data_IF_584622293695
#
_entry.id   IF_584622293695
#
_cell.length_a   1.000
_cell.length_b   1.000
_cell.length_c   1.000
_cell.angle_alpha   90.00
_cell.angle_beta   90.00
_cell.angle_gamma   90.00
#
_symmetry.space_group_name_H-M   'P 1'
#
loop_
_entity.id
_entity.type
_entity.pdbx_description
1 polymer ?
#
# COMPACT_ATOMS: atom_id res chain seq x y z
N UNK A 1 21.54 -35.50 -4.80
CA UNK A 1 20.77 -34.96 -6.04
C UNK A 1 21.07 -33.95 -6.80
N UNK A 2 21.99 -34.61 -8.04
CA UNK A 2 22.69 -33.71 -9.25
C UNK A 2 21.45 -32.90 -9.66
N UNK A 3 21.35 -31.42 -9.73
CA UNK A 3 20.32 -30.86 -10.79
C UNK A 3 20.86 -30.91 -12.22
N UNK A 4 20.26 -31.64 -12.90
CA UNK A 4 20.39 -31.25 -14.73
C UNK A 4 20.94 -30.19 -14.92
N UNK A 5 22.03 -30.01 -14.83
CA UNK A 5 22.55 -28.38 -15.86
C UNK A 5 21.96 -28.95 -17.49
N UNK A 6 20.62 -28.17 -17.94
CA UNK A 6 20.08 -27.99 -19.36
C UNK A 6 21.01 -27.27 -20.03
N UNK A 7 21.72 -27.81 -21.10
CA UNK A 7 22.91 -26.71 -21.81
C UNK A 7 21.53 -26.03 -22.68
N UNK A 8 22.20 -24.57 -22.87
CA UNK A 8 21.21 -23.35 -23.38
C UNK A 8 20.84 -24.11 -25.03
N UNK A 9 19.21 -24.08 -25.45
CA UNK A 9 19.13 -24.45 -26.67
C UNK A 9 19.91 -23.40 -27.56
N UNK A 10 19.97 -23.94 -28.94
CA UNK A 10 20.64 -22.99 -29.96
C UNK A 10 19.99 -22.09 -30.30
N UNK A 11 20.34 -21.47 -30.94
CA UNK A 11 19.35 -19.86 -31.63
C UNK A 11 18.37 -20.54 -32.35
N UNK A 12 19.31 -21.39 -33.17
CA UNK A 12 18.54 -22.39 -35.06
C UNK A 12 17.33 -23.49 -34.24
N UNK A 13 17.04 -23.78 -32.39
CA UNK A 13 17.00 -24.81 -32.45
C UNK A 13 15.28 -24.22 -31.93
N UNK A 14 15.19 -22.87 -31.39
CA UNK A 14 13.96 -22.18 -31.43
C UNK A 14 13.04 -21.88 -32.12
N UNK A 15 11.42 -22.68 -32.12
CA UNK A 15 10.67 -21.94 -33.09
C UNK A 15 10.55 -20.44 -33.25
N UNK A 16 10.46 -19.64 -33.61
CA UNK A 16 9.94 -18.39 -34.48
C UNK A 16 9.45 -17.50 -32.86
N UNK A 17 7.85 -18.94 -32.70
CA UNK A 17 7.00 -18.31 -31.41
C UNK A 17 7.91 -18.42 -29.99
N UNK A 18 8.64 -19.07 -30.20
CA UNK A 18 9.60 -19.37 -28.82
C UNK A 18 10.31 -18.54 -28.59
N UNK A 19 11.38 -17.67 -29.86
CA UNK A 19 11.74 -16.83 -29.24
C UNK A 19 11.30 -15.30 -29.27
N UNK A 20 10.38 -15.00 -30.28
CA UNK A 20 9.44 -13.99 -29.79
C UNK A 20 8.66 -14.04 -28.26
N UNK A 21 8.38 -14.93 -27.64
CA UNK A 21 8.59 -15.53 -26.47
C UNK A 21 9.58 -15.09 -25.59
N UNK A 22 10.56 -14.92 -25.36
CA UNK A 22 11.32 -14.85 -24.95
C UNK A 22 12.35 -13.84 -24.84
N UNK A 23 12.07 -12.87 -26.28
CA UNK A 23 12.75 -11.71 -26.16
C UNK A 23 11.51 -10.40 -25.40
N UNK A 24 10.39 -11.13 -25.89
CA UNK A 24 9.45 -10.38 -25.19
C UNK A 24 9.57 -10.44 -23.40
N UNK A 25 9.82 -11.46 -23.07
CA UNK A 25 9.61 -11.72 -21.51
C UNK A 25 11.21 -11.17 -20.92
N UNK A 26 12.39 -11.13 -22.03
CA UNK A 26 13.41 -10.50 -21.50
C UNK A 26 13.68 -8.92 -21.51
N UNK A 27 13.09 -8.35 -22.57
CA UNK A 27 13.58 -6.91 -22.98
C UNK A 27 11.56 -6.27 -23.22
N UNK A 28 10.58 -7.41 -23.13
CA UNK A 28 9.51 -6.63 -23.22
C UNK A 28 9.40 -5.49 -21.61
N UNK A 29 8.22 -5.04 -22.01
CA UNK A 29 7.83 -4.31 -21.04
C UNK A 29 7.30 -5.09 -19.42
N UNK A 30 8.08 -4.56 -18.14
CA UNK A 30 7.58 -5.12 -16.66
C UNK A 30 6.18 -4.86 -16.82
N UNK A 31 5.71 -3.48 -17.15
CA UNK A 31 4.50 -3.02 -16.43
C UNK A 31 3.51 -3.82 -17.28
N UNK A 32 2.32 -4.60 -16.48
CA UNK A 32 1.13 -4.87 -16.90
C UNK A 32 0.48 -4.24 -17.58
N UNK A 33 -0.55 -5.04 -18.67
CA UNK A 33 -1.39 -4.16 -19.92
C UNK A 33 -1.66 -3.04 -19.12
N UNK A 34 -2.62 -3.34 -17.78
CA UNK A 34 -3.62 -2.52 -17.85
C UNK A 34 -2.41 -0.90 -17.08
N UNK A 35 -1.67 -0.96 -16.61
CA UNK A 35 -0.55 -0.15 -16.24
C UNK A 35 -0.31 0.62 -17.54
N UNK A 36 0.23 -0.09 -18.60
CA UNK A 36 0.38 0.82 -19.40
C UNK A 36 -0.84 1.52 -19.66
N UNK A 37 -2.08 0.87 -19.86
CA UNK A 37 -3.40 1.55 -20.19
C UNK A 37 -3.58 2.51 -19.42
N UNK A 38 -3.66 2.61 -18.08
CA UNK A 38 -3.87 3.48 -17.08
C UNK A 38 -2.78 4.41 -17.54
N UNK A 39 -1.16 4.40 -17.34
CA UNK A 39 -0.55 5.52 -17.81
C UNK A 39 -0.69 6.18 -19.12
N UNK A 40 -1.29 5.94 -20.10
CA UNK A 40 -1.82 6.17 -21.56
C UNK A 40 -2.66 7.13 -21.13
N UNK A 41 -3.64 6.58 -20.71
CA UNK A 41 -4.85 7.03 -20.12
C UNK A 41 -4.53 8.36 -19.62
N UNK A 42 -3.94 8.14 -18.71
CA UNK A 42 -3.56 10.01 -17.48
C UNK A 42 -2.32 10.39 -18.22
N UNK A 43 -1.86 10.27 -19.56
CA UNK A 43 -0.64 10.85 -19.70
C UNK A 43 -0.99 12.52 -20.21
N UNK A 44 -0.79 13.46 -19.37
CA UNK A 44 -0.99 15.52 -19.89
C UNK A 44 -0.28 15.90 -20.56
N UNK A 45 -0.31 16.98 -21.22
CA UNK A 45 0.24 17.89 -21.86
C UNK A 45 1.53 18.55 -21.01
N UNK A 46 2.89 18.77 -21.39
CA UNK A 46 3.50 19.19 -19.97
C UNK A 46 4.53 20.09 -21.09
N UNK A 47 3.59 21.13 -21.99
CA UNK A 47 4.62 22.03 -22.07
C UNK A 47 5.18 22.00 -23.52
N UNK A 48 5.89 20.45 -23.98
CA UNK A 48 6.60 20.08 -24.82
C UNK A 48 6.16 20.72 -26.31
N UNK A 49 6.71 20.79 -27.46
CA UNK A 49 6.14 20.94 -28.26
C UNK A 49 4.87 19.99 -29.07
N UNK A 50 3.92 20.67 -29.86
CA UNK A 50 3.12 19.48 -30.14
C UNK A 50 3.19 18.38 -31.31
N UNK A 51 4.38 18.26 -31.73
CA UNK A 51 5.10 17.15 -32.40
C UNK A 51 5.64 16.14 -31.74
N UNK A 52 6.34 16.75 -30.74
CA UNK A 52 6.77 15.72 -29.82
C UNK A 52 5.48 15.31 -28.84
N UNK A 53 4.55 15.92 -28.49
CA UNK A 53 3.53 15.31 -28.01
C UNK A 53 2.48 14.27 -28.63
N UNK A 54 2.48 14.60 -30.04
CA UNK A 54 1.49 13.95 -30.70
C UNK A 54 2.70 12.28 -31.06
N UNK A 55 3.73 12.22 -31.31
CA UNK A 55 4.73 11.19 -30.76
C UNK A 55 4.52 10.09 -29.74
N UNK A 56 4.95 10.98 -28.67
CA UNK A 56 3.88 10.73 -27.38
C UNK A 56 2.74 9.76 -27.25
N UNK A 57 2.15 10.43 -27.94
CA UNK A 57 0.60 10.24 -27.20
C UNK A 57 0.48 8.84 -28.37
N UNK A 58 0.96 8.86 -29.64
CA UNK A 58 1.35 7.87 -30.30
C UNK A 58 1.99 6.46 -29.76
N UNK A 59 2.66 6.28 -29.12
CA UNK A 59 3.56 5.64 -28.97
C UNK A 59 2.94 4.87 -27.11
N UNK A 60 2.67 5.75 -26.96
CA UNK A 60 1.96 5.34 -25.17
C UNK A 60 0.80 4.33 -25.62
N UNK A 61 -0.43 4.78 -26.52
CA UNK A 61 -1.35 4.28 -27.06
C UNK A 61 -1.02 2.60 -27.96
N UNK A 62 0.20 3.16 -28.44
CA UNK A 62 0.45 1.55 -29.52
C UNK A 62 1.50 0.59 -27.95
N UNK A 63 1.76 1.21 -26.97
CA UNK A 63 2.26 -0.27 -25.83
C UNK A 63 1.27 -0.17 -24.64
N UNK A 64 0.05 -0.10 -25.31
CA UNK A 64 -1.27 0.22 -24.40
C UNK A 64 -1.72 -1.17 -24.96
N UNK A 65 -1.83 -1.18 -26.06
CA UNK A 65 -2.66 -1.78 -27.35
C UNK A 65 -3.97 -1.52 -27.19
N UNK A 66 -4.11 0.32 -26.68
CA UNK A 66 -5.45 0.83 -26.88
C UNK A 66 -6.61 0.74 -27.84
N UNK A 67 -5.77 -0.07 -29.00
CA UNK A 67 -7.00 -0.53 -29.92
C UNK A 67 -7.20 -2.21 -30.00
N UNK A 68 -7.51 -2.71 -28.79
CA UNK A 68 -7.56 -3.77 -28.41
C UNK A 68 -8.33 -4.07 -27.24
N UNK A 69 -8.40 -3.09 -26.72
CA UNK A 69 -9.44 -2.42 -25.66
C UNK A 69 -10.58 -2.48 -25.85
N UNK A 70 -11.57 -3.08 -24.85
CA UNK A 70 -13.50 -3.57 -24.98
C UNK A 70 -13.99 -2.02 -24.28
N UNK A 71 -15.08 -1.73 -24.37
CA UNK A 71 -16.03 -1.07 -23.27
C UNK A 71 -16.01 -1.00 -22.35
N UNK A 72 -15.78 -2.56 -21.70
CA UNK A 72 -15.35 -2.94 -20.01
C UNK A 72 -14.50 -2.41 -20.06
N UNK A 73 -13.64 -2.75 -20.51
CA UNK A 73 -12.03 -2.18 -20.06
C UNK A 73 -11.60 -0.95 -20.34
N UNK A 74 -12.56 0.06 -20.80
CA UNK A 74 -12.52 1.40 -20.61
C UNK A 74 -12.93 2.13 -19.82
N UNK A 75 -14.26 1.42 -19.74
CA UNK A 75 -14.76 1.82 -18.29
C UNK A 75 -14.24 1.83 -16.76
N UNK A 76 -13.30 0.58 -16.88
CA UNK A 76 -12.64 0.21 -15.99
C UNK A 76 -11.71 1.39 -15.71
N UNK A 77 -10.88 1.76 -16.69
CA UNK A 77 -9.62 2.75 -16.66
C UNK A 77 -10.59 3.94 -15.90
N UNK A 78 -11.40 5.05 -16.27
CA UNK A 78 -12.17 5.62 -16.09
C UNK A 78 -12.76 5.42 -14.39
N UNK A 79 -13.22 4.45 -13.80
CA UNK A 79 -13.18 4.43 -12.85
C UNK A 79 -12.42 3.99 -11.73
N UNK A 80 -11.17 3.59 -12.11
CA UNK A 80 -9.82 3.67 -11.22
C UNK A 80 -8.98 4.93 -11.40
N UNK A 81 -9.52 5.88 -12.71
CA UNK A 81 -8.78 7.07 -12.72
C UNK A 81 -9.41 8.16 -11.93
N UNK A 82 -10.83 7.80 -11.57
CA UNK A 82 -11.47 8.59 -10.74
C UNK A 82 -11.20 8.68 -9.07
N UNK A 83 -10.43 7.55 -8.42
CA UNK A 83 -10.72 7.60 -7.12
C UNK A 83 -8.52 8.41 -7.18
N UNK A 84 -8.99 9.43 -7.09
CA UNK A 84 -7.58 10.15 -6.92
C UNK A 84 -7.75 10.96 -5.47
N UNK A 85 -6.76 10.88 -4.60
CA UNK A 85 -6.59 11.43 -3.16
C UNK A 85 -6.36 10.39 -2.16
N UNK A 86 -5.39 10.60 -1.14
CA UNK A 86 -5.29 10.02 -0.18
C UNK A 86 -6.79 9.12 0.33
N UNK A 87 -7.89 9.92 0.62
CA UNK A 87 -8.98 9.04 0.86
C UNK A 87 -9.55 7.79 0.12
N UNK A 88 -8.78 7.78 -1.29
CA UNK A 88 -8.98 6.32 -1.55
C UNK A 88 -7.52 5.39 -2.53
N UNK A 89 -7.26 5.96 -1.48
CA UNK A 89 -5.48 5.64 -1.46
C UNK A 89 -5.89 3.54 -1.28
N UNK A 90 -6.73 2.63 -0.77
CA UNK A 90 -6.60 1.67 -0.59
C UNK A 90 -7.94 1.27 -1.68
N UNK A 91 -9.41 2.16 -2.06
CA UNK A 91 -9.95 1.39 -3.15
C UNK A 91 -8.89 0.99 -4.42
N UNK A 92 -8.00 2.46 -4.91
CA UNK A 92 -7.17 2.48 -5.98
C UNK A 92 -6.15 1.18 -5.86
N UNK A 93 -5.65 1.10 -4.79
CA UNK A 93 -4.47 -0.28 -4.60
C UNK A 93 -5.07 -1.45 -5.00
N UNK A 94 -6.71 -2.11 -4.20
CA UNK A 94 -7.29 -3.00 -4.39
C UNK A 94 -7.61 -2.92 -5.96
N UNK A 95 -8.33 -2.05 -6.21
CA UNK A 95 -8.95 -2.79 -7.63
C UNK A 95 -7.93 -2.55 -8.70
N UNK A 96 -6.67 -1.85 -8.78
CA UNK A 96 -5.18 -2.15 -9.19
C UNK A 96 -4.73 -3.54 -9.36
N UNK A 97 -4.99 -4.10 -8.25
CA UNK A 97 -4.57 -5.90 -7.65
C UNK A 97 -5.63 -6.15 -8.48
N UNK A 98 -6.64 -6.29 -8.70
CA UNK A 98 -7.88 -7.32 -9.15
C UNK A 98 -7.47 -7.24 -10.59
N UNK A 99 -7.47 -5.90 -11.58
CA UNK A 99 -7.47 -5.71 -12.61
C UNK A 99 -5.74 -6.53 -12.90
N UNK A 100 -4.93 -6.42 -12.39
CA UNK A 100 -4.06 -6.61 -12.63
C UNK A 100 -3.66 -8.64 -12.54
N UNK A 101 -4.46 -8.91 -11.95
CA UNK A 101 -4.57 -10.37 -11.99
C UNK A 101 -5.55 -11.36 -13.11
N UNK A 102 -6.34 -10.04 -13.78
CA UNK A 102 -7.05 -10.37 -14.56
C UNK A 102 -7.34 -9.62 -16.11
N UNK A 103 -7.32 -10.45 -17.29
CA UNK A 103 -7.43 -9.87 -18.53
C UNK A 103 -8.84 -9.02 -18.77
N UNK A 104 -9.49 -9.67 -18.63
CA UNK A 104 -11.52 -9.43 -18.72
C UNK A 104 -12.01 -8.98 -17.21
N UNK A 105 -12.02 -7.68 -16.83
CA UNK A 105 -13.03 -7.36 -15.56
C UNK A 105 -13.94 -6.55 -16.09
N UNK A 106 -15.23 -6.42 -15.22
CA UNK A 106 -15.82 -5.73 -15.82
C UNK A 106 -15.79 -4.40 -14.62
N UNK A 107 -16.88 -3.62 -14.80
CA UNK A 107 -17.14 -2.49 -14.29
C UNK A 107 -17.99 -2.88 -12.83
N UNK A 108 -18.70 -4.07 -13.36
CA UNK A 108 -19.63 -5.01 -12.10
C UNK A 108 -18.63 -5.39 -10.87
N UNK A 109 -17.56 -6.26 -11.08
CA UNK A 109 -16.44 -6.46 -10.61
C UNK A 109 -15.63 -5.61 -9.47
N UNK A 110 -15.61 -4.63 -10.21
CA UNK A 110 -14.74 -3.58 -9.50
C UNK A 110 -15.94 -2.80 -8.07
N UNK A 111 -16.92 -2.72 -8.44
CA UNK A 111 -18.14 -2.32 -7.57
C UNK A 111 -18.12 -3.15 -6.69
N UNK A 112 -17.81 -5.23 -7.18
CA UNK A 112 -18.56 -5.79 -6.08
C UNK A 112 -16.80 -5.32 -5.15
N UNK A 113 -15.88 -5.55 -5.68
CA UNK A 113 -14.93 -5.23 -5.20
C UNK A 113 -14.24 -3.69 -3.73
N UNK A 114 -15.30 -3.12 -4.54
CA UNK A 114 -15.66 -1.80 -3.97
C UNK A 114 -15.94 -1.66 -2.73
N UNK A 115 -17.38 -2.52 -2.76
CA UNK A 115 -18.35 -3.51 -1.63
C UNK A 115 -17.86 -3.94 -0.77
N UNK A 116 -16.84 -5.16 -1.13
CA UNK A 116 -16.10 -5.64 -0.41
C UNK A 116 -14.90 -5.23 0.82
N UNK A 117 -14.17 -3.67 -0.02
CA UNK A 117 -13.72 -2.90 0.97
C UNK A 117 -14.28 -2.24 1.69
N UNK A 118 -16.02 -1.93 1.72
CA UNK A 118 -16.33 -1.54 2.60
C UNK A 118 -16.75 -2.15 3.64
N UNK A 119 -17.33 -3.69 3.12
CA UNK A 119 -17.63 -4.73 4.35
C UNK A 119 -15.99 -4.92 5.46
N UNK A 120 -15.56 -5.09 4.75
CA UNK A 120 -13.99 -5.25 5.53
C UNK A 120 -13.97 -4.53 6.26
N UNK A 121 -13.72 -3.41 6.19
CA UNK A 121 -13.87 -1.84 6.64
C UNK A 121 -14.93 -1.77 7.89
N UNK A 122 -16.12 -2.18 7.97
CA UNK A 122 -17.37 -2.23 8.88
C UNK A 122 -16.80 -3.59 10.00
N UNK A 123 -16.70 -4.62 9.42
CA UNK A 123 -15.94 -5.88 10.46
C UNK A 123 -14.72 -5.36 10.92
N UNK A 124 -13.93 -4.37 10.62
CA UNK A 124 -12.38 -4.71 11.19
C UNK A 124 -13.07 -3.61 12.49
N UNK A 125 -14.14 -2.29 11.91
CA UNK A 125 -14.74 -1.48 13.21
C UNK A 125 -15.58 -2.20 14.24
N UNK A 126 -16.15 -3.78 14.08
CA UNK A 126 -16.44 -4.94 15.13
C UNK A 126 -15.52 -5.37 16.08
N UNK A 127 -14.60 -5.88 15.03
CA UNK A 127 -13.52 -6.67 15.80
C UNK A 127 -12.39 -4.92 16.96
N UNK A 128 -12.85 -4.31 16.59
CA UNK A 128 -12.19 -2.74 17.17
C UNK A 128 -13.11 -2.74 18.52
N UNK A 129 -14.28 -2.55 18.21
CA UNK A 129 -15.83 -2.20 19.14
C UNK A 129 -15.42 -3.26 19.98
N UNK A 130 -14.80 -4.44 20.13
CA UNK A 130 -14.69 -5.97 21.49
C UNK A 130 -13.77 -5.50 22.06
N UNK A 131 -12.84 -4.32 21.91
CA UNK A 131 -11.69 -4.21 22.63
C UNK A 131 -11.97 -3.11 23.74
N UNK A 132 -12.84 -3.04 24.06
CA UNK A 132 -12.56 -2.35 25.81
C UNK A 132 -11.49 -3.12 26.26
N UNK A 133 -10.51 -2.74 26.49
CA UNK A 133 -9.56 -2.70 27.04
C UNK A 133 -10.08 -1.55 28.06
N UNK A 134 -10.17 -2.71 29.50
CA UNK A 134 -10.75 -1.87 30.59
C UNK A 134 -9.19 -2.10 30.67
N UNK A 135 -8.71 -1.05 30.82
CA UNK A 135 -7.18 -0.43 31.38
C UNK A 135 -7.59 -0.48 33.25
N UNK A 136 -7.60 -1.37 33.70
CA UNK A 136 -7.29 -1.45 35.22
C UNK A 136 -6.32 -0.83 35.64
N UNK A 137 -6.89 0.61 36.07
CA UNK A 137 -6.08 1.41 37.07
C UNK A 137 -5.46 0.11 38.35
N UNK A 138 -4.02 0.10 38.31
CA UNK A 138 -3.84 -0.17 39.55
C UNK A 138 -3.48 0.58 40.30
N UNK A 139 -4.51 1.19 41.33
CA UNK A 139 -4.01 1.98 42.45
C UNK A 139 -3.18 1.39 43.51
N UNK A 140 -1.85 1.89 43.30
CA UNK A 140 -0.91 1.40 44.61
C UNK A 140 -1.24 2.57 45.69
N UNK A 141 -2.20 1.94 46.26
CA UNK A 141 -2.34 2.42 47.53
C UNK A 141 -0.78 2.21 48.33
N UNK A 142 0.35 2.94 48.67
CA UNK A 142 0.69 2.61 49.64
C UNK A 142 0.43 3.25 50.78
N UNK A 143 0.27 2.21 51.41
CA UNK A 143 -0.31 2.91 53.02
C UNK A 143 0.63 2.77 53.90
N UNK A 144 1.85 3.55 54.29
CA UNK A 144 3.18 3.47 54.92
C UNK A 144 2.26 3.90 56.44
N UNK A 145 1.36 3.24 57.10
CA UNK A 145 1.20 3.07 58.68
C UNK A 145 2.29 3.30 59.70
N UNK A 146 2.30 3.75 60.56
CA UNK A 146 3.72 4.34 61.79
C UNK A 146 4.23 3.35 62.63
N UNK A 147 5.53 3.52 62.68
CA UNK A 147 6.01 2.84 63.78
C UNK A 147 6.41 3.91 64.20
N UNK A 148 6.92 4.17 65.63
CA UNK A 148 7.24 5.22 66.21
C UNK A 148 7.38 4.44 67.61
N UNK A 149 8.74 4.98 68.85
CA UNK A 149 9.66 5.56 69.20
C UNK A 149 10.68 4.91 69.57
N UNK A 150 12.05 5.42 70.05
CA UNK A 150 12.46 6.33 70.98
C UNK A 150 13.97 7.26 71.04
N UNK A 151 14.04 7.89 71.50
CA UNK A 151 15.38 8.94 72.01
C UNK A 151 16.48 8.98 70.71
N UNK A 152 16.51 10.32 70.57
CA UNK A 152 17.56 11.10 71.34
C UNK A 152 17.27 12.49 71.60
N UNK A 153 17.44 12.50 72.42
CA UNK A 153 17.13 14.22 72.96
C UNK A 153 18.31 14.47 73.08
N UNK A 154 19.23 15.33 72.07
CA UNK A 154 20.37 16.40 72.58
C UNK A 154 20.46 17.36 70.77
N UNK A 155 19.99 17.47 70.46
CA UNK A 155 20.19 18.46 69.27
C UNK A 155 19.69 19.15 68.86
N UNK A 156 18.20 19.50 69.98
CA UNK A 156 17.89 21.26 70.36
C UNK A 156 18.02 22.33 71.04
N UNK A 157 19.06 21.85 72.04
CA UNK A 157 19.38 22.70 73.53
C UNK A 157 20.51 23.73 72.92
N UNK A 158 21.10 22.63 71.62
CA UNK A 158 22.27 23.28 71.56
C UNK A 158 22.68 24.64 70.47
N UNK A 159 21.44 24.66 69.54
CA UNK A 159 21.13 25.74 68.93
C UNK A 159 20.47 27.02 68.37
N UNK A 160 20.01 27.04 70.19
CA UNK A 160 18.98 28.26 70.87
C UNK A 160 19.73 29.39 71.63
N UNK A 161 20.81 28.80 72.59
CA UNK A 161 21.78 29.64 72.74
C UNK A 161 23.35 30.38 72.80
N UNK A 162 23.45 30.21 71.48
CA UNK A 162 24.39 31.02 70.70
C UNK A 162 23.72 31.93 70.51
N UNK A 163 22.74 32.91 71.19
CA UNK A 163 22.04 34.06 70.85
C UNK A 163 23.10 35.73 71.80
N UNK A 164 23.21 36.62 70.76
CA UNK A 164 23.40 37.72 71.79
C UNK A 164 25.09 37.19 72.23
N UNK A 165 26.14 38.65 71.75
CA UNK A 165 26.33 39.64 71.73
C UNK A 165 26.07 40.54 70.50
#
# INVERSE_FOLDING_TARGET
MLTRAISPKQPYDLPWMEVKQILERQFGSAKTLFRRRFECFKTRYEGQDFTNYKVLMKTKCTDAKLDTIDFDGLQCLFCVAGFQGPDFAEYSTRLLRKLDQSEKITLKDLTAECQLIKSHKEDSRMLEGGLSINAVHYRKNFNYDKRSPVENVQLREILQNARTD
#
